data_IF_060821378155
#
_entry.id   IF_060821378155
#
_cell.length_a   1.000
_cell.length_b   1.000
_cell.length_c   1.000
_cell.angle_alpha   90.00
_cell.angle_beta   90.00
_cell.angle_gamma   90.00
#
_symmetry.space_group_name_H-M   'P 1'
#
loop_
_entity.id
_entity.type
_entity.pdbx_description
1 polymer ?
#
# COMPACT_ATOMS: atom_id res chain seq x y z
N UNK A 1 -13.45 -21.33 -1.37
CA UNK A 1 -13.92 -19.88 -2.55
C UNK A 1 -12.83 -19.06 -1.50
N UNK A 2 -11.92 -18.43 -2.16
CA UNK A 2 -11.12 -17.45 -1.69
C UNK A 2 -11.49 -16.15 -1.96
N UNK A 3 -11.16 -14.95 -1.95
CA UNK A 3 -11.53 -13.70 -2.30
C UNK A 3 -10.28 -13.14 -2.52
N UNK A 4 -9.93 -12.34 -3.51
CA UNK A 4 -9.26 -11.63 -4.17
C UNK A 4 -9.23 -9.56 -3.76
N UNK A 5 -8.08 -9.85 -2.40
CA UNK A 5 -8.49 -8.01 -2.20
C UNK A 5 -6.73 -7.16 -1.99
N UNK A 6 -6.73 -6.17 -1.97
CA UNK A 6 -5.56 -5.46 -1.50
C UNK A 6 -5.78 -4.84 -0.09
N UNK A 7 -4.57 -5.16 0.64
CA UNK A 7 -4.39 -4.79 2.08
C UNK A 7 -3.34 -3.05 1.58
N UNK A 8 -3.65 -1.99 1.69
CA UNK A 8 -2.85 -0.37 1.93
C UNK A 8 -2.52 -0.70 3.38
N UNK A 9 -0.86 -0.59 3.28
CA UNK A 9 -0.92 0.06 4.89
C UNK A 9 0.18 1.10 4.49
N UNK A 10 -0.34 2.44 4.87
CA UNK A 10 -0.30 3.88 3.87
C UNK A 10 0.21 4.74 5.31
N UNK A 11 1.32 5.38 5.07
CA UNK A 11 1.78 6.29 5.71
C UNK A 11 0.60 7.76 5.74
N UNK A 12 0.45 7.95 7.31
CA UNK A 12 -0.61 9.07 7.56
C UNK A 12 -0.13 10.43 8.07
N UNK A 13 0.52 10.85 7.60
CA UNK A 13 1.38 12.04 7.51
C UNK A 13 1.70 12.47 6.92
N UNK A 14 1.14 13.61 6.36
CA UNK A 14 1.60 14.78 5.53
C UNK A 14 3.12 15.33 5.49
N UNK A 15 3.48 15.63 6.27
CA UNK A 15 4.96 15.58 6.51
C UNK A 15 6.24 14.83 6.38
N UNK A 16 5.32 13.29 6.33
CA UNK A 16 6.95 12.95 6.31
C UNK A 16 7.57 12.42 4.98
N UNK A 17 8.96 12.29 5.16
CA UNK A 17 9.56 12.24 3.99
C UNK A 17 10.71 10.74 3.99
N UNK A 18 10.47 10.40 2.81
CA UNK A 18 11.48 8.75 2.80
C UNK A 18 13.12 9.51 3.35
N UNK A 19 13.71 8.91 4.58
CA UNK A 19 15.44 8.71 4.80
C UNK A 19 15.81 7.78 3.44
N UNK A 20 16.94 8.11 3.70
CA UNK A 20 18.19 7.73 2.71
C UNK A 20 18.30 5.87 2.74
N UNK A 21 17.98 5.41 4.22
CA UNK A 21 18.23 4.57 4.64
C UNK A 21 16.78 3.86 4.77
N UNK A 22 15.72 4.42 4.56
CA UNK A 22 13.91 3.92 4.23
C UNK A 22 13.48 2.58 3.81
N UNK A 23 14.39 2.28 2.60
CA UNK A 23 14.18 1.10 2.04
C UNK A 23 14.87 -0.03 2.57
N UNK A 24 16.11 -0.14 2.93
CA UNK A 24 16.34 -1.06 3.48
C UNK A 24 16.01 -1.88 4.69
N UNK A 25 15.49 -0.47 5.83
CA UNK A 25 14.57 -1.13 6.91
C UNK A 25 13.43 -1.63 6.61
N UNK A 26 12.64 -0.94 5.50
CA UNK A 26 11.33 -2.00 4.87
C UNK A 26 11.79 -2.91 4.58
N UNK A 27 12.78 -3.43 3.76
CA UNK A 27 12.76 -4.22 2.98
C UNK A 27 13.58 -4.98 3.94
N UNK A 28 13.90 -5.28 5.17
CA UNK A 28 14.42 -5.95 6.16
C UNK A 28 13.32 -6.40 6.81
N UNK A 29 12.26 -5.77 7.31
CA UNK A 29 11.16 -5.86 7.94
C UNK A 29 10.43 -7.30 6.42
N UNK A 30 10.29 -6.73 5.54
CA UNK A 30 9.49 -8.26 4.29
C UNK A 30 10.14 -9.05 4.39
N UNK A 31 11.88 -8.64 4.33
CA UNK A 31 12.26 -10.37 4.62
C UNK A 31 12.37 -10.85 5.76
N UNK A 32 12.45 -10.75 6.72
CA UNK A 32 11.61 -11.49 7.84
C UNK A 32 10.68 -11.79 8.23
N UNK A 33 9.63 -11.54 6.96
CA UNK A 33 8.14 -11.74 7.20
C UNK A 33 8.24 -13.10 5.15
N UNK A 34 9.39 -13.05 4.66
CA UNK A 34 9.46 -13.89 3.65
C UNK A 34 8.55 -13.26 2.56
N UNK A 35 8.24 -11.70 2.56
CA UNK A 35 7.48 -11.07 1.41
C UNK A 35 8.37 -10.67 0.54
N UNK A 36 9.69 -10.73 0.19
CA UNK A 36 10.68 -9.36 -0.41
C UNK A 36 11.78 -10.57 -1.25
N UNK A 37 11.38 -12.03 -1.64
CA UNK A 37 12.39 -12.92 -2.14
C UNK A 37 12.57 -12.17 -3.70
N UNK A 38 12.25 -11.67 -4.36
CA UNK A 38 12.43 -11.77 -6.09
C UNK A 38 11.96 -10.09 -5.94
N UNK A 39 12.57 -8.74 -6.41
CA UNK A 39 12.04 -8.10 -7.04
C UNK A 39 11.80 -8.27 -8.79
N UNK A 40 10.98 -7.65 -8.76
CA UNK A 40 10.10 -7.99 -10.64
C UNK A 40 10.26 -7.03 -11.16
N UNK A 41 10.03 -5.97 -10.40
CA UNK A 41 10.09 -4.38 -11.30
C UNK A 41 10.83 -3.55 -10.11
N UNK A 42 11.16 -2.62 -11.24
CA UNK A 42 11.62 -0.98 -10.11
C UNK A 42 10.98 -0.20 -11.14
N UNK A 43 10.16 0.53 -10.59
CA UNK A 43 9.19 1.86 -11.41
C UNK A 43 9.47 3.68 -10.87
N UNK A 44 10.21 3.91 -11.18
CA UNK A 44 10.20 5.73 -11.50
C UNK A 44 9.13 6.79 -11.45
N UNK A 45 8.37 6.71 -9.98
CA UNK A 45 7.44 7.61 -10.28
C UNK A 45 7.63 9.35 -10.23
N UNK A 46 8.72 10.02 -10.14
CA UNK A 46 9.35 10.86 -9.83
C UNK A 46 9.02 11.50 -11.38
N UNK A 47 8.47 12.74 -11.03
CA UNK A 47 7.61 13.80 -12.82
C UNK A 47 6.22 12.91 -13.32
N UNK A 48 5.61 12.21 -12.34
CA UNK A 48 3.90 12.03 -12.93
C UNK A 48 4.55 10.73 -13.95
N UNK A 49 4.89 10.20 -14.34
CA UNK A 49 4.99 9.37 -15.61
C UNK A 49 6.23 8.27 -15.06
N UNK A 50 5.36 6.99 -14.72
CA UNK A 50 5.76 5.92 -14.00
C UNK A 50 7.03 5.19 -15.51
N UNK A 51 7.82 5.15 -15.22
CA UNK A 51 9.27 4.77 -16.12
C UNK A 51 9.48 3.38 -15.71
N UNK A 52 9.12 2.31 -16.12
CA UNK A 52 9.63 0.97 -15.85
C UNK A 52 10.69 0.42 -16.08
N UNK A 53 11.66 0.15 -15.02
CA UNK A 53 13.08 -0.05 -14.82
C UNK A 53 12.81 -1.87 -15.17
N UNK A 54 13.51 -2.54 -16.15
CA UNK A 54 13.63 -4.08 -16.24
C UNK A 54 14.64 -4.88 -15.68
N UNK A 55 15.50 -3.46 -15.34
CA UNK A 55 16.77 -3.95 -14.32
C UNK A 55 15.85 -4.27 -12.60
N UNK A 56 16.09 -5.02 -12.75
CA UNK A 56 15.88 -5.62 -10.80
C UNK A 56 16.56 -5.23 -9.80
N UNK A 57 17.74 -3.96 -10.26
CA UNK A 57 18.79 -3.50 -9.78
C UNK A 57 18.55 -2.43 -8.56
N UNK A 58 18.37 -2.49 -7.08
CA UNK A 58 17.67 -1.78 -6.45
C UNK A 58 18.65 0.19 -7.21
N UNK A 59 18.29 1.08 -7.76
CA UNK A 59 18.93 2.14 -8.02
C UNK A 59 19.41 3.23 -6.84
N UNK A 60 20.41 3.93 -7.61
CA UNK A 60 21.07 5.08 -6.71
C UNK A 60 19.67 6.25 -6.90
N UNK A 61 19.16 6.43 -5.45
CA UNK A 61 18.37 7.44 -5.25
C UNK A 61 17.09 6.45 -4.71
N UNK A 62 16.07 6.42 -3.85
CA UNK A 62 14.89 5.79 -3.62
C UNK A 62 13.72 6.19 -3.28
N UNK A 63 13.78 7.94 -2.96
CA UNK A 63 12.73 8.55 -2.80
C UNK A 63 11.88 8.41 -4.56
N UNK A 64 11.09 8.76 -4.62
CA UNK A 64 10.16 8.92 -5.95
C UNK A 64 9.94 7.16 -7.02
N UNK A 65 10.26 6.13 -5.88
CA UNK A 65 9.86 5.18 -6.52
C UNK A 65 9.23 3.49 -6.17
N UNK A 66 8.51 2.84 -6.81
CA UNK A 66 7.73 2.04 -6.35
C UNK A 66 8.78 0.31 -6.71
N UNK A 67 8.42 -0.59 -5.95
CA UNK A 67 9.44 -1.67 -5.86
C UNK A 67 7.97 -2.85 -5.76
N UNK A 68 7.78 -3.47 -7.22
CA UNK A 68 6.83 -4.82 -6.75
C UNK A 68 8.01 -6.21 -6.77
N UNK A 69 7.56 -6.76 -5.46
CA UNK A 69 7.69 -8.08 -5.43
C UNK A 69 7.45 -9.37 -5.57
N UNK A 70 7.45 -10.19 -6.31
CA UNK A 70 7.29 -11.77 -6.36
C UNK A 70 6.38 -11.79 -5.27
N UNK A 71 5.46 -12.60 -5.72
CA UNK A 71 4.27 -13.11 -5.33
C UNK A 71 5.00 -14.19 -3.59
N UNK A 72 3.90 -14.66 -2.69
CA UNK A 72 4.81 -15.50 -1.78
C UNK A 72 3.68 -16.36 -1.45
N UNK A 73 3.47 -17.57 -0.85
CA UNK A 73 2.47 -18.51 -0.84
C UNK A 73 3.12 -19.10 0.87
N UNK A 74 1.93 -20.08 1.50
CA UNK A 74 1.94 -21.01 2.29
C UNK A 74 2.23 -20.07 3.46
N UNK A 75 2.80 -20.82 4.59
CA UNK A 75 3.01 -20.14 6.10
C UNK A 75 3.25 -18.88 6.35
N UNK A 76 3.93 -18.25 4.98
CA UNK A 76 4.14 -16.68 5.54
C UNK A 76 2.99 -15.96 5.33
N UNK A 77 2.09 -15.94 3.71
CA UNK A 77 1.19 -15.84 3.86
C UNK A 77 -0.06 -16.02 5.00
N UNK A 78 -0.41 -17.05 5.60
CA UNK A 78 -0.48 -17.48 6.37
C UNK A 78 -0.38 -17.20 8.00
N UNK A 79 0.93 -16.50 8.63
CA UNK A 79 1.20 -16.11 9.37
C UNK A 79 0.86 -14.36 9.41
N UNK A 80 1.05 -13.99 7.85
CA UNK A 80 0.81 -12.28 8.02
C UNK A 80 -0.96 -12.13 8.26
N UNK A 81 -1.96 -12.95 7.64
CA UNK A 81 -3.02 -13.19 7.54
C UNK A 81 -4.05 -13.70 8.66
N UNK A 82 -3.49 -14.79 9.24
CA UNK A 82 -3.93 -14.75 10.60
C UNK A 82 -4.82 -16.10 10.28
N UNK A 83 -5.83 -16.49 11.17
CA UNK A 83 -6.70 -17.69 10.54
C UNK A 83 -7.76 -17.49 9.25
N UNK A 84 -7.78 -18.01 8.54
CA UNK A 84 -8.69 -18.37 7.18
C UNK A 84 -10.14 -18.70 7.76
N UNK A 85 -10.88 -17.90 7.41
CA UNK A 85 -12.51 -17.86 7.61
C UNK A 85 -13.03 -18.77 6.52
N UNK A 86 -12.19 -18.91 5.36
CA UNK A 86 -12.81 -19.42 4.18
C UNK A 86 -12.31 -21.24 4.02
N UNK A 87 -12.14 -21.57 5.26
CA UNK A 87 -11.58 -22.74 5.20
C UNK A 87 -10.08 -23.50 4.29
N UNK A 88 -9.56 -22.31 4.33
CA UNK A 88 -8.20 -22.42 2.95
C UNK A 88 -7.43 -23.32 3.96
N UNK A 89 -6.47 -23.84 3.44
CA UNK A 89 -5.63 -24.73 3.89
C UNK A 89 -3.99 -23.59 3.96
N UNK A 90 -3.31 -23.30 4.63
CA UNK A 90 -2.34 -22.58 4.72
C UNK A 90 -1.39 -22.70 3.40
N UNK A 91 -1.80 -23.76 3.29
CA UNK A 91 -0.82 -23.74 1.61
C UNK A 91 -1.46 -23.13 0.42
N UNK A 92 -2.46 -23.46 -0.03
CA UNK A 92 -3.19 -22.45 -0.93
C UNK A 92 -3.40 -20.97 -0.48
N UNK A 93 -3.12 -20.46 0.49
CA UNK A 93 -2.90 -18.84 0.51
C UNK A 93 -1.60 -18.19 -0.42
N UNK A 94 -2.04 -17.33 -0.77
CA UNK A 94 -0.94 -16.71 -1.48
C UNK A 94 -0.99 -14.93 -1.93
N UNK A 95 0.01 -14.62 -1.48
CA UNK A 95 0.31 -12.90 -2.26
C UNK A 95 0.16 -12.84 -3.63
N UNK A 96 -0.27 -12.82 -4.75
CA UNK A 96 0.06 -12.05 -6.14
C UNK A 96 1.19 -11.19 -5.95
N UNK A 97 1.46 -10.20 -5.58
CA UNK A 97 2.84 -9.39 -5.43
C UNK A 97 2.78 -8.52 -4.20
N UNK A 98 3.96 -8.25 -3.73
CA UNK A 98 4.04 -7.14 -2.71
C UNK A 98 4.26 -5.56 -2.88
N UNK A 99 3.48 -4.55 -3.38
CA UNK A 99 4.17 -2.99 -3.84
C UNK A 99 5.01 -2.65 -2.85
N UNK A 100 5.93 -2.32 -2.82
CA UNK A 100 6.68 -0.82 -1.88
C UNK A 100 6.66 0.51 -2.91
N UNK A 101 6.22 1.40 -2.10
CA UNK A 101 6.23 2.97 -2.73
C UNK A 101 6.64 3.51 -2.02
N UNK A 102 7.59 4.13 -2.11
CA UNK A 102 8.35 5.28 -1.81
C UNK A 102 8.81 6.35 -2.49
N UNK A 103 7.44 7.14 -2.29
CA UNK A 103 7.32 8.51 -3.24
C UNK A 103 7.20 9.91 -2.14
N UNK A 104 8.10 10.40 -2.88
CA UNK A 104 8.18 11.77 -2.46
C UNK A 104 6.71 12.80 -2.55
N UNK A 105 5.89 12.35 -4.42
CA UNK A 105 4.85 12.96 -4.52
C UNK A 105 3.72 12.70 -3.76
N UNK A 106 2.58 13.21 -3.58
CA UNK A 106 1.41 13.30 -3.60
C UNK A 106 0.52 11.64 -3.78
N UNK A 107 -0.29 11.10 -3.06
CA UNK A 107 -0.72 10.15 -4.42
C UNK A 107 -2.18 10.01 -3.64
N UNK A 108 -3.28 10.18 -4.23
CA UNK A 108 -4.68 10.13 -4.15
C UNK A 108 -4.86 8.41 -3.82
N UNK A 109 -5.18 8.07 -2.89
CA UNK A 109 -5.62 6.39 -2.50
C UNK A 109 -6.55 6.12 -3.83
N UNK A 110 -6.68 4.93 -4.04
CA UNK A 110 -7.32 4.28 -5.04
C UNK A 110 -8.92 4.07 -4.57
N UNK A 111 -9.90 4.08 -5.68
CA UNK A 111 -11.24 3.88 -5.17
C UNK A 111 -11.72 2.81 -5.75
N UNK A 112 -12.70 1.96 -4.84
CA UNK A 112 -13.20 0.92 -4.95
C UNK A 112 -15.04 0.82 -4.88
N UNK A 113 -15.54 -0.03 -5.34
CA UNK A 113 -17.30 0.14 -5.12
C UNK A 113 -18.12 0.36 -3.61
N UNK A 114 -17.12 0.13 -2.72
CA UNK A 114 -17.43 0.74 -1.50
C UNK A 114 -16.26 1.64 -0.63
N UNK A 115 -15.45 2.01 -0.73
CA UNK A 115 -14.61 2.95 -0.64
C UNK A 115 -14.07 4.35 -1.76
N UNK A 116 -14.45 5.14 -1.83
CA UNK A 116 -14.58 6.40 -2.98
C UNK A 116 -13.75 7.46 -2.63
N UNK A 117 -12.79 7.96 -3.04
CA UNK A 117 -11.99 8.94 -2.86
C UNK A 117 -11.72 9.86 -3.82
N UNK A 118 -12.95 11.24 -3.73
CA UNK A 118 -12.64 12.29 -4.78
C UNK A 118 -12.22 13.27 -4.50
N UNK A 119 -11.02 13.62 -5.27
CA UNK A 119 -10.51 14.71 -5.12
C UNK A 119 -11.23 16.21 -5.18
N UNK A 120 -11.46 16.74 -3.91
CA UNK A 120 -12.52 17.81 -3.73
C UNK A 120 -11.70 19.21 -4.15
N UNK A 121 -10.55 19.14 -4.34
CA UNK A 121 -9.85 20.46 -5.10
C UNK A 121 -8.85 19.82 -5.73
N UNK A 122 -8.49 20.57 -7.06
CA UNK A 122 -7.02 19.88 -7.66
C UNK A 122 -5.58 21.31 -6.99
N UNK A 123 -4.56 20.53 -6.92
CA UNK A 123 -3.49 21.04 -6.23
C UNK A 123 -3.19 22.13 -6.95
N UNK A 124 -2.15 23.30 -7.22
CA UNK A 124 -2.19 24.64 -7.73
C UNK A 124 -1.57 24.12 -8.89
N UNK A 125 -0.47 23.09 -8.70
CA UNK A 125 0.63 23.18 -9.95
C UNK A 125 0.63 21.27 -10.58
N UNK A 126 -1.31 21.03 -10.33
CA UNK A 126 -1.36 19.02 -10.78
C UNK A 126 -1.00 19.06 -12.56
N UNK A 127 0.29 18.51 -12.98
CA UNK A 127 -0.17 17.74 -14.18
C UNK A 127 -1.13 16.35 -13.64
N UNK A 128 -2.31 16.32 -14.36
CA UNK A 128 -3.06 15.17 -14.51
C UNK A 128 -2.19 14.13 -15.05
N UNK A 129 -1.69 12.63 -14.62
CA UNK A 129 -1.33 11.51 -15.24
C UNK A 129 -1.83 10.65 -15.06
N UNK A 130 -2.33 10.47 -16.41
CA UNK A 130 -2.53 9.33 -17.11
C UNK A 130 -2.21 8.16 -17.45
N UNK A 131 -1.61 6.66 -15.88
CA UNK A 131 -1.03 5.63 -16.34
C UNK A 131 -1.24 5.18 -14.86
N UNK A 132 -2.22 4.62 -14.38
CA UNK A 132 -2.46 3.80 -13.13
C UNK A 132 -1.42 2.74 -13.08
N UNK A 133 -0.18 3.21 -12.38
CA UNK A 133 0.38 1.27 -12.15
C UNK A 133 0.21 0.44 -11.07
N UNK A 134 -0.57 -0.65 -11.68
CA UNK A 134 -1.15 -1.94 -10.95
C UNK A 134 -2.03 -1.32 -9.78
N UNK A 135 -3.01 -0.27 -10.34
CA UNK A 135 -4.43 0.41 -9.49
C UNK A 135 -3.44 0.39 -7.90
N UNK A 136 -2.50 0.89 -7.87
CA UNK A 136 -1.84 1.23 -6.52
C UNK A 136 -2.70 2.86 -6.25
N UNK A 137 -3.15 3.60 -6.88
CA UNK A 137 -3.14 5.06 -6.66
C UNK A 137 -4.39 5.63 -7.68
N UNK A 138 -5.01 6.27 -7.60
CA UNK A 138 -5.99 6.95 -8.57
C UNK A 138 -5.33 8.23 -9.62
N UNK A 139 -4.63 9.18 -8.77
CA UNK A 139 -4.01 10.56 -9.45
C UNK A 139 -2.68 10.74 -7.86
N UNK A 140 -1.19 11.46 -8.73
CA UNK A 140 -0.77 11.73 -8.27
C UNK A 140 -0.42 13.07 -8.59
N UNK A 141 0.35 13.76 -7.44
CA UNK A 141 0.39 15.42 -7.62
C UNK A 141 2.31 15.54 -6.85
N UNK A 142 2.99 16.22 -7.62
CA UNK A 142 4.30 17.11 -7.02
C UNK A 142 4.18 17.37 -5.59
N UNK A 143 4.87 16.79 -4.51
CA UNK A 143 4.90 17.28 -3.64
C UNK A 143 5.75 18.79 -3.40
N UNK A 144 6.58 18.91 -4.34
CA UNK A 144 7.96 20.05 -4.19
C UNK A 144 6.66 21.30 -5.07
N UNK A 145 6.76 22.38 -4.17
CA UNK A 145 5.63 23.61 -4.61
C UNK A 145 4.13 23.36 -4.29
N UNK A 146 3.41 21.78 -4.03
CA UNK A 146 1.90 21.94 -4.33
C UNK A 146 1.70 21.58 -2.64
N UNK A 147 0.50 21.85 -2.23
CA UNK A 147 -0.20 21.68 -1.25
C UNK A 147 -0.86 20.55 -1.00
N UNK A 148 -0.66 19.72 0.22
CA UNK A 148 -1.57 17.98 0.07
C UNK A 148 -2.91 18.15 -0.69
N UNK A 149 -3.55 17.49 -1.48
CA UNK A 149 -4.54 16.94 -1.78
C UNK A 149 -5.81 17.39 -0.80
N UNK A 150 -6.83 18.08 -1.50
CA UNK A 150 -8.21 17.87 -0.19
C UNK A 150 -8.98 16.84 -1.25
N UNK A 151 -9.13 15.54 0.06
CA UNK A 151 -9.57 14.76 -0.82
C UNK A 151 -11.15 14.46 0.21
N UNK A 152 -12.09 14.06 -0.20
CA UNK A 152 -13.85 13.77 0.08
C UNK A 152 -13.29 12.16 0.21
N UNK A 153 -13.69 11.44 1.57
CA UNK A 153 -13.88 10.23 1.26
C UNK A 153 -15.48 9.96 1.68
N UNK A 154 -16.25 9.42 0.87
CA UNK A 154 -17.48 8.61 0.56
C UNK A 154 -16.86 6.88 0.83
N UNK A 155 -17.64 6.83 1.87
CA UNK A 155 -17.52 4.99 2.68
C UNK A 155 -18.67 4.48 2.89
N UNK A 156 -19.49 3.54 2.19
CA UNK A 156 -20.44 2.80 2.71
C UNK A 156 -20.30 2.54 3.60
N UNK A 157 -21.53 2.06 4.20
CA UNK A 157 -21.99 1.57 5.63
C UNK A 157 -20.79 0.31 5.75
N UNK A 158 -21.29 -0.98 4.97
CA UNK A 158 -20.69 -1.64 4.79
C UNK A 158 -18.99 -2.08 4.89
N UNK A 159 -18.69 -1.01 4.37
CA UNK A 159 -17.01 -0.46 3.80
C UNK A 159 -16.27 0.17 5.09
N UNK A 160 -17.18 0.97 6.03
CA UNK A 160 -16.48 1.62 6.98
C UNK A 160 -15.44 1.00 7.60
N UNK A 161 -16.27 -0.83 7.75
CA UNK A 161 -14.93 -1.15 8.55
C UNK A 161 -13.43 -1.64 7.88
N UNK A 162 -13.51 -1.24 6.80
CA UNK A 162 -11.97 -1.77 5.75
C UNK A 162 -11.43 -0.66 6.10
N UNK A 163 -11.62 0.45 6.88
CA UNK A 163 -10.61 1.20 6.98
C UNK A 163 -10.69 1.58 8.69
N UNK A 164 -8.79 1.27 9.16
CA UNK A 164 -8.34 1.34 10.49
C UNK A 164 -8.78 2.70 10.86
N UNK A 165 -8.21 3.87 10.42
CA UNK A 165 -7.79 5.08 10.75
C UNK A 165 -9.63 5.28 10.33
N UNK A 166 -9.77 6.44 11.20
CA UNK A 166 -11.31 7.32 11.24
C UNK A 166 -10.62 9.02 10.59
N UNK A 167 -9.38 9.05 10.84
CA UNK A 167 -8.79 10.32 10.48
C UNK A 167 -7.72 10.61 9.37
N UNK A 168 -8.11 9.18 8.65
CA UNK A 168 -7.55 8.99 7.33
C UNK A 168 -7.82 9.85 6.08
N UNK A 169 -6.84 10.87 5.95
CA UNK A 169 -7.13 12.09 4.65
C UNK A 169 -7.02 11.61 3.51
N UNK A 170 -7.56 10.55 3.05
CA UNK A 170 -7.70 9.82 1.40
C UNK A 170 -6.15 10.12 0.30
N UNK A 171 -4.95 10.56 0.54
CA UNK A 171 -3.85 10.79 0.30
C UNK A 171 -2.68 10.29 0.89
N UNK A 172 -1.49 9.61 0.40
CA UNK A 172 -0.13 8.98 0.56
C UNK A 172 0.83 9.33 0.18
N UNK A 173 2.03 9.51 0.51
CA UNK A 173 3.53 9.10 0.03
C UNK A 173 4.24 7.73 -0.15
N UNK A 174 3.95 7.77 1.30
CA UNK A 174 4.64 5.61 0.97
C UNK A 174 3.44 4.94 1.36
N UNK A 175 3.59 3.98 0.72
CA UNK A 175 2.71 2.66 1.35
C UNK A 175 2.96 1.01 0.98
N UNK A 176 3.18 0.21 1.49
CA UNK A 176 3.34 -1.04 1.49
C UNK A 176 1.64 -1.88 0.95
N UNK A 177 1.47 -2.22 -0.21
CA UNK A 177 0.65 -2.98 -0.94
C UNK A 177 0.73 -4.44 -0.85
N UNK A 178 0.15 -4.92 -0.07
CA UNK A 178 -0.07 -6.51 -0.19
C UNK A 178 -1.03 -7.03 -1.00
N UNK A 179 -0.95 -7.57 -2.10
CA UNK A 179 -1.91 -7.58 -3.42
C UNK A 179 -2.15 -9.51 -2.80
N UNK A 180 -3.64 -10.26 -1.81
CA UNK A 180 -3.94 -11.50 -1.51
C UNK A 180 -4.72 -11.90 -2.93
N UNK A 181 -3.70 -13.01 -3.33
CA UNK A 181 -4.82 -13.20 -4.78
C UNK A 181 -5.75 -14.82 -4.45
N UNK A 182 -5.08 -15.30 -2.91
CA UNK A 182 -6.29 -16.39 -2.50
C UNK A 182 -6.01 -16.34 -0.58
N UNK A 183 -7.13 -15.70 0.10
CA UNK A 183 -7.97 -15.50 1.59
C UNK A 183 -8.37 -14.44 1.63
N UNK A 184 -9.44 -14.73 2.43
CA UNK A 184 -9.45 -14.04 3.46
C UNK A 184 -9.17 -13.46 4.68
N UNK A 185 -8.47 -12.65 5.79
CA UNK A 185 -8.62 -12.94 6.49
C UNK A 185 -10.07 -12.15 6.74
N UNK A 186 -11.02 -12.68 8.11
CA UNK A 186 -12.38 -12.09 7.99
C UNK A 186 -11.88 -11.00 8.45
N UNK A 187 -12.24 -9.70 8.21
CA UNK A 187 -13.19 -8.40 8.84
C UNK A 187 -15.00 -9.05 9.22
N UNK A 188 -14.63 -9.50 10.44
CA UNK A 188 -15.84 -10.13 11.31
C UNK A 188 -16.11 -8.65 12.03
N UNK A 189 -17.55 -8.67 12.47
CA UNK A 189 -17.51 -7.56 13.39
C UNK A 189 -16.51 -7.23 14.81
N UNK A 190 -15.53 -8.15 14.19
CA UNK A 190 -14.34 -7.92 15.57
C UNK A 190 -12.82 -7.42 15.55
N UNK A 191 -12.91 -8.04 13.96
CA UNK A 191 -11.34 -8.07 14.01
C UNK A 191 -10.82 -7.27 12.81
N UNK A 192 -10.80 -6.19 13.06
CA UNK A 192 -10.00 -4.96 12.36
C UNK A 192 -8.23 -4.71 11.99
N UNK A 193 -7.56 -5.90 12.94
CA UNK A 193 -6.28 -5.36 13.04
C UNK A 193 -5.30 -6.41 11.66
N UNK A 194 -5.92 -6.93 10.40
CA UNK A 194 -4.92 -7.61 9.74
C UNK A 194 -4.19 -6.62 8.56
N UNK A 195 -3.25 -6.97 8.29
CA UNK A 195 -2.34 -7.99 8.57
C UNK A 195 -1.78 -7.63 9.50
N UNK A 196 -1.18 -8.89 10.37
CA UNK A 196 -0.42 -9.20 11.58
C UNK A 196 0.06 -8.24 12.53
N UNK A 197 -0.08 -7.43 13.42
CA UNK A 197 0.03 -6.37 14.32
C UNK A 197 1.33 -6.21 14.38
N UNK A 198 2.30 -7.06 14.57
CA UNK A 198 3.70 -6.81 14.79
C UNK A 198 4.00 -6.81 13.32
N UNK A 199 3.51 -7.13 12.54
CA UNK A 199 4.03 -6.47 11.13
C UNK A 199 3.74 -5.17 11.02
N UNK A 200 2.60 -4.92 10.68
CA UNK A 200 1.74 -3.22 11.29
C UNK A 200 2.88 -2.19 11.90
N UNK A 201 3.43 -2.86 12.99
CA UNK A 201 4.37 -2.62 13.98
C UNK A 201 5.89 -2.39 13.30
N UNK A 202 6.29 -3.43 13.00
CA UNK A 202 7.60 -3.78 12.38
C UNK A 202 7.81 -2.66 11.13
N UNK A 203 6.89 -2.28 10.25
CA UNK A 203 6.75 -1.12 9.12
C UNK A 203 6.61 -0.41 9.58
N UNK A 204 5.60 0.52 10.54
CA UNK A 204 5.49 1.67 11.15
C UNK A 204 6.82 2.24 11.81
N UNK A 205 7.54 1.43 12.73
CA UNK A 205 9.09 1.46 13.20
C UNK A 205 10.00 1.69 11.77
N UNK A 206 10.26 0.80 10.56
CA UNK A 206 10.96 1.01 9.43
C UNK A 206 10.81 2.05 9.06
N UNK A 207 9.41 2.44 8.63
CA UNK A 207 8.92 3.82 8.08
C UNK A 207 9.21 5.38 8.48
N UNK A 208 9.72 5.16 10.20
CA UNK A 208 9.86 5.58 11.07
C UNK A 208 8.20 6.92 10.99
N UNK A 209 7.35 6.52 10.76
CA UNK A 209 6.20 7.04 10.70
C UNK A 209 5.37 7.14 11.96
N UNK A 210 4.98 8.07 12.14
CA UNK A 210 3.61 8.21 13.74
C UNK A 210 2.51 7.57 13.48
N UNK A 211 1.94 7.14 12.59
CA UNK A 211 1.05 6.15 12.09
C UNK A 211 0.96 5.72 10.85
N UNK A 212 0.51 4.37 10.82
CA UNK A 212 0.15 4.13 9.40
C UNK A 212 -1.50 3.44 9.33
N UNK A 213 -2.29 4.09 8.51
CA UNK A 213 -3.79 3.77 8.01
C UNK A 213 -3.74 1.90 7.33
N UNK A 214 -4.42 1.55 7.85
CA UNK A 214 -4.74 0.46 7.25
C UNK A 214 -6.05 0.49 6.12
N UNK A 215 -5.94 0.24 4.85
CA UNK A 215 -7.22 0.03 3.96
C UNK A 215 -7.34 -1.08 3.40
N UNK A 216 -8.67 -2.09 3.29
CA UNK A 216 -8.78 -2.80 2.33
C UNK A 216 -9.83 -2.78 1.28
N UNK A 217 -9.39 -3.46 0.37
CA UNK A 217 -10.17 -2.98 -0.90
C UNK A 217 -9.93 -4.61 -1.63
N UNK A 218 -11.55 -5.01 -2.23
CA UNK A 218 -11.74 -5.53 -2.62
C UNK A 218 -12.08 -5.42 -4.19
N UNK A 219 -11.73 -6.31 -4.87
CA UNK A 219 -12.26 -5.98 -6.55
C UNK A 219 -12.39 -7.63 -6.94
#
# INVERSE_FOLDING_TARGET
MGVEYRHFLVVDDESWHPAADTFERVNKVLASWGLNDTILEVVDLAGGKPRRTTDASIPKGLAGKAFKFDGTNGAAVARLAGPSLYECDDEERYLMNVLFVLGEDYRVHWSSDGLFFELAEQPSFAYQDEELYEIAYAESFPSTNATAPNVRLHIEDFAMKHLASKDYKGYWRAAVILDFGKDLPAFSEEVHSLPETEFVNALRNALRAESIAEVGEFY
#
